data_IF_386187479849
#
_entry.id   IF_386187479849
#
_cell.length_a   1.000
_cell.length_b   1.000
_cell.length_c   1.000
_cell.angle_alpha   90.00
_cell.angle_beta   90.00
_cell.angle_gamma   90.00
#
_symmetry.space_group_name_H-M   'P 1'
#
loop_
_entity.id
_entity.type
_entity.pdbx_description
1 polymer ?
#
# COMPACT_ATOMS: atom_id res chain seq x y z
N UNK A 1 0.93 -30.45 -1.56
CA UNK A 1 1.40 -29.40 -0.97
C UNK A 1 1.73 -27.89 -1.79
N UNK A 2 1.16 -27.27 -2.21
CA UNK A 2 1.02 -26.27 -3.02
C UNK A 2 2.04 -25.28 -3.34
N UNK A 3 2.80 -25.51 -4.27
CA UNK A 3 3.80 -24.43 -4.56
C UNK A 3 3.06 -22.70 -5.13
N UNK A 4 2.57 -21.91 -4.15
CA UNK A 4 2.88 -21.14 -4.23
C UNK A 4 3.65 -19.63 -4.76
N UNK A 5 4.08 -19.61 -5.84
CA UNK A 5 5.10 -19.00 -6.47
C UNK A 5 5.92 -18.16 -5.09
N UNK A 6 7.09 -18.44 -5.15
CA UNK A 6 7.95 -17.48 -4.12
C UNK A 6 7.98 -16.24 -4.30
N UNK A 7 8.39 -15.79 -5.36
CA UNK A 7 7.87 -14.49 -5.12
C UNK A 7 6.51 -13.85 -4.75
N UNK A 8 5.57 -14.15 -4.84
CA UNK A 8 4.62 -13.51 -4.69
C UNK A 8 4.67 -13.36 -2.86
N UNK A 9 4.77 -14.15 -2.35
CA UNK A 9 5.13 -14.17 -0.83
C UNK A 9 6.38 -12.40 -0.46
N UNK A 10 6.93 -12.50 -1.26
CA UNK A 10 7.85 -11.32 -1.11
C UNK A 10 7.48 -10.29 -1.40
N UNK A 11 6.60 -10.27 -2.57
CA UNK A 11 6.08 -8.90 -2.61
C UNK A 11 4.59 -8.38 -1.70
N UNK A 12 4.00 -9.68 -0.80
CA UNK A 12 2.99 -9.53 0.43
C UNK A 12 4.12 -8.86 1.73
N UNK A 13 5.34 -9.15 1.70
CA UNK A 13 5.91 -8.94 3.54
C UNK A 13 6.37 -7.90 3.08
N UNK A 14 7.33 -7.08 1.54
CA UNK A 14 7.48 -6.18 1.31
C UNK A 14 6.38 -5.16 1.62
N UNK A 15 4.83 -5.20 0.99
CA UNK A 15 4.01 -4.36 1.48
C UNK A 15 3.60 -4.28 2.77
N UNK A 16 3.71 -5.54 3.23
CA UNK A 16 3.74 -5.32 4.94
C UNK A 16 4.48 -4.51 5.55
N UNK A 17 5.64 -4.51 5.75
CA UNK A 17 6.67 -3.50 6.15
C UNK A 17 6.11 -2.34 5.90
N UNK A 18 6.20 -2.01 4.33
CA UNK A 18 5.78 -0.31 4.09
C UNK A 18 4.23 -0.16 4.73
N UNK A 19 3.57 -0.59 4.27
CA UNK A 19 2.05 -0.63 5.25
C UNK A 19 2.23 -0.13 6.73
N UNK A 20 2.44 -1.00 7.43
CA UNK A 20 2.81 -0.66 9.01
C UNK A 20 3.53 -0.01 9.11
N UNK A 21 4.46 0.46 8.75
CA UNK A 21 5.52 1.82 8.31
C UNK A 21 5.09 3.04 8.42
N UNK A 22 3.86 3.17 6.97
CA UNK A 22 3.11 3.86 6.72
C UNK A 22 1.92 4.26 7.60
N UNK A 23 1.26 3.22 8.67
CA UNK A 23 0.47 3.68 9.60
C UNK A 23 1.35 4.25 10.80
N UNK A 24 2.48 3.21 11.17
CA UNK A 24 3.21 4.09 12.46
C UNK A 24 3.59 5.93 12.22
N UNK A 25 3.95 6.42 11.14
CA UNK A 25 4.24 7.73 10.50
C UNK A 25 2.80 7.94 10.58
N UNK A 26 1.53 7.53 10.41
CA UNK A 26 0.02 8.19 10.50
C UNK A 26 0.09 8.72 11.94
N UNK A 27 0.42 7.78 12.82
CA UNK A 27 -0.12 7.79 14.08
C UNK A 27 0.97 8.74 14.57
N UNK A 28 2.21 8.88 14.09
CA UNK A 28 3.54 10.18 14.62
C UNK A 28 2.96 11.48 13.95
N UNK A 29 1.90 11.52 13.19
CA UNK A 29 1.24 13.31 12.09
C UNK A 29 2.69 13.36 11.54
N UNK A 30 3.56 12.34 10.79
CA UNK A 30 4.50 12.59 10.07
C UNK A 30 4.23 12.69 8.43
N UNK A 31 3.52 13.81 8.22
CA UNK A 31 2.88 14.20 7.08
C UNK A 31 4.02 14.40 5.80
N UNK A 32 3.85 14.85 4.48
CA UNK A 32 3.29 13.88 3.93
C UNK A 32 3.62 12.37 3.78
N UNK A 33 5.03 11.99 4.40
CA UNK A 33 5.74 10.84 4.33
C UNK A 33 4.60 9.44 4.85
N UNK A 34 3.77 9.70 5.74
CA UNK A 34 2.96 8.77 5.62
C UNK A 34 2.02 8.49 4.76
N UNK A 35 1.51 9.07 3.92
CA UNK A 35 1.01 8.61 2.57
C UNK A 35 1.83 8.35 1.60
N UNK A 36 3.30 8.91 1.57
CA UNK A 36 3.98 7.98 0.46
C UNK A 36 4.24 6.88 0.71
N UNK A 37 4.91 6.39 2.02
CA UNK A 37 5.15 4.98 2.51
C UNK A 37 3.98 4.48 2.84
N UNK A 38 3.08 4.47 3.06
CA UNK A 38 2.04 3.43 3.07
C UNK A 38 1.17 3.29 1.43
N UNK A 39 1.20 4.63 0.55
CA UNK A 39 0.76 3.94 -0.48
C UNK A 39 1.94 3.49 -1.70
N UNK A 40 3.65 3.18 -1.20
CA UNK A 40 3.98 2.27 -1.72
C UNK A 40 3.90 0.84 -1.41
N UNK A 41 3.65 0.51 0.41
CA UNK A 41 2.67 -0.51 0.27
C UNK A 41 1.51 -0.92 -0.01
N UNK A 42 0.82 -0.10 -0.69
CA UNK A 42 -0.93 -0.59 -1.15
C UNK A 42 -0.20 -0.69 -2.54
N UNK A 43 0.62 -0.08 -3.33
CA UNK A 43 1.40 -0.68 -4.96
C UNK A 43 1.76 -2.08 -4.01
N UNK A 44 2.62 -2.84 -3.69
CA UNK A 44 3.05 -3.74 -3.42
C UNK A 44 2.32 -4.75 -3.27
N UNK A 45 1.01 -4.47 -2.31
CA UNK A 45 -0.03 -5.53 -2.30
C UNK A 45 -0.94 -5.60 -3.01
N UNK A 46 -0.86 -4.32 -4.17
CA UNK A 46 -2.21 -4.42 -5.30
C UNK A 46 -1.97 -5.41 -6.42
N UNK A 47 -0.20 -5.26 -6.75
CA UNK A 47 0.17 -6.58 -7.21
C UNK A 47 0.34 -8.23 -6.83
N UNK A 48 0.46 -7.88 -5.62
CA UNK A 48 0.24 -9.15 -4.63
C UNK A 48 -1.23 -9.76 -4.88
N UNK A 49 -1.90 -8.77 -4.45
CA UNK A 49 -3.79 -9.23 -4.43
C UNK A 49 -3.95 -9.68 -6.57
N UNK A 50 -3.58 -9.04 -7.24
CA UNK A 50 -3.22 -9.08 -9.15
C UNK A 50 -2.62 -10.72 -9.06
N UNK A 51 -1.59 -10.94 -8.75
CA UNK A 51 -1.13 -12.45 -8.57
C UNK A 51 -1.72 -13.25 -7.52
N UNK A 52 -2.44 -13.40 -6.64
CA UNK A 52 -3.14 -14.30 -5.92
C UNK A 52 -4.37 -14.49 -6.65
N UNK A 53 -5.14 -13.51 -7.54
CA UNK A 53 -6.45 -13.88 -7.96
C UNK A 53 -7.32 -13.00 -7.01
N UNK A 54 -7.14 -12.17 -6.00
CA UNK A 54 -7.74 -12.21 -4.65
C UNK A 54 -8.41 -10.83 -4.81
N UNK A 55 -9.64 -11.02 -5.19
CA UNK A 55 -10.05 -9.71 -5.61
C UNK A 55 -10.05 -8.98 -4.33
N UNK A 56 -10.47 -9.19 -3.10
CA UNK A 56 -10.92 -8.28 -2.10
C UNK A 56 -9.66 -7.38 -1.93
N UNK A 57 -8.52 -8.45 -1.84
CA UNK A 57 -7.33 -8.06 -1.68
C UNK A 57 -7.25 -6.50 -2.75
N UNK A 58 -7.37 -7.04 -3.39
CA UNK A 58 -6.95 -5.82 -5.43
C UNK A 58 -7.74 -4.41 -4.69
N UNK A 59 -9.12 -4.77 -4.16
CA UNK A 59 -9.98 -3.82 -4.38
C UNK A 59 -9.73 -2.96 -3.03
N UNK A 60 -9.13 -3.66 -1.80
CA UNK A 60 -9.05 -2.77 -0.94
C UNK A 60 -7.78 -1.46 -0.91
N UNK A 61 -6.77 -2.30 -1.40
CA UNK A 61 -5.54 -1.62 -1.51
C UNK A 61 -5.68 -0.46 -2.91
N UNK A 62 -6.55 -0.76 -4.07
CA UNK A 62 -6.42 -0.23 -5.47
C UNK A 62 -7.30 1.18 -5.31
N UNK A 63 -8.58 0.69 -4.28
CA UNK A 63 -8.74 2.11 -4.07
C UNK A 63 -8.17 2.73 -3.10
N UNK A 64 -6.96 2.55 -2.16
CA UNK A 64 -5.93 3.13 -1.22
C UNK A 64 -5.86 4.23 -2.35
N UNK A 65 -4.98 3.43 -2.88
CA UNK A 65 -3.71 4.77 -4.47
C UNK A 65 -4.93 5.90 -4.60
N UNK A 66 -6.33 6.41 -5.20
CA UNK A 66 -6.57 7.19 -5.35
C UNK A 66 -6.43 8.07 -3.89
N UNK A 67 -7.30 7.71 -3.05
CA UNK A 67 -7.58 8.09 -1.85
C UNK A 67 -6.30 8.97 -1.20
N UNK A 68 -5.21 7.97 -1.44
CA UNK A 68 -4.03 8.84 -1.35
C UNK A 68 -3.25 9.93 -2.65
N UNK A 69 -3.73 9.87 -3.28
CA UNK A 69 -3.21 10.91 -4.34
C UNK A 69 -3.91 12.02 -4.05
N UNK A 70 -5.44 11.66 -3.67
CA UNK A 70 -6.13 12.68 -2.98
C UNK A 70 -5.23 13.87 -2.14
N UNK A 71 -5.00 13.12 -0.76
CA UNK A 71 -4.26 13.42 -0.11
C UNK A 71 -2.82 14.30 -0.24
N UNK A 72 -2.02 13.60 -1.51
CA UNK A 72 -1.14 14.22 -1.92
C UNK A 72 -1.02 15.51 -2.83
N UNK A 73 -2.41 15.45 -3.27
CA UNK A 73 -2.84 16.98 -4.10
C UNK A 73 -2.92 17.83 -2.84
N UNK A 74 -3.48 17.66 -1.70
CA UNK A 74 -3.90 18.19 -0.51
C UNK A 74 -2.82 18.53 -0.35
N UNK A 75 -1.98 18.22 -0.02
CA UNK A 75 -0.24 18.41 0.98
C UNK A 75 0.75 19.32 0.26
N UNK A 76 0.44 18.97 -1.38
CA UNK A 76 1.35 19.96 -1.71
C UNK A 76 0.79 20.86 -3.25
N UNK A 77 -0.53 21.07 -3.14
CA UNK A 77 -0.81 21.72 -3.68
C UNK A 77 -1.97 22.87 -3.63
N UNK A 78 -1.99 22.86 -1.94
CA UNK A 78 -3.80 23.64 -1.56
C UNK A 78 -3.10 24.15 -0.28
N UNK A 79 -1.84 23.63 0.13
CA UNK A 79 -1.35 24.19 1.35
C UNK A 79 0.04 24.39 1.23
#
# INVERSE_FOLDING_TARGET
MTTSTDHSKKFKWAGTVFVLTGILLTNLNIYPANILIHGLGALFWTVAGYLAKDKAIMTNFSLQLPLFVVGLVNAFAIN
#
